data_IF_853908316811
#
_entry.id   IF_853908316811
#
_cell.length_a   1.000
_cell.length_b   1.000
_cell.length_c   1.000
_cell.angle_alpha   90.00
_cell.angle_beta   90.00
_cell.angle_gamma   90.00
#
_symmetry.space_group_name_H-M   'P 1'
#
loop_
_entity.id
_entity.type
_entity.pdbx_description
1 polymer ?
#
# COMPACT_ATOMS: atom_id res chain seq x y z
N UNK A 1 15.28 17.37 24.56
CA UNK A 1 16.40 16.73 23.92
C UNK A 1 16.97 15.11 24.77
N UNK A 2 16.31 14.24 24.23
CA UNK A 2 16.42 12.85 24.62
C UNK A 2 16.50 12.29 22.77
N UNK A 3 18.16 12.01 22.96
CA UNK A 3 18.57 11.29 21.88
C UNK A 3 17.53 9.44 22.19
N UNK A 4 17.35 9.25 21.59
CA UNK A 4 16.99 7.38 21.01
C UNK A 4 18.08 6.72 20.50
N UNK A 5 18.57 6.48 21.28
CA UNK A 5 19.67 5.17 20.36
C UNK A 5 19.21 4.13 19.67
N UNK A 6 19.49 3.81 18.54
CA UNK A 6 19.01 2.48 17.86
C UNK A 6 19.69 1.44 18.68
N UNK A 7 18.75 0.85 19.43
CA UNK A 7 19.58 -0.76 19.59
C UNK A 7 19.22 -1.56 18.77
N UNK A 8 20.48 -2.37 18.02
CA UNK A 8 20.23 -4.13 17.32
C UNK A 8 20.19 -5.09 18.18
N UNK A 9 18.94 -5.30 17.82
CA UNK A 9 18.34 -6.42 18.68
C UNK A 9 18.71 -7.85 18.08
N UNK A 10 20.02 -8.28 18.70
CA UNK A 10 20.51 -9.36 18.26
C UNK A 10 19.31 -10.72 18.96
N UNK A 11 18.57 -11.54 18.16
CA UNK A 11 18.29 -12.67 18.48
C UNK A 11 18.08 -13.62 20.14
N UNK A 12 17.28 -13.83 20.76
CA UNK A 12 17.73 -14.82 21.64
C UNK A 12 16.32 -15.37 21.87
N UNK A 13 15.98 -16.58 21.64
CA UNK A 13 14.97 -17.50 21.82
C UNK A 13 14.53 -17.30 22.99
N UNK A 14 13.57 -16.97 23.88
CA UNK A 14 12.85 -17.96 25.21
C UNK A 14 11.18 -17.77 24.92
N UNK A 15 11.30 -18.97 25.64
CA UNK A 15 9.95 -20.01 25.89
C UNK A 15 8.27 -19.09 25.92
N UNK A 16 7.28 -19.52 25.53
CA UNK A 16 6.18 -19.24 25.80
C UNK A 16 5.83 -18.83 27.21
N UNK A 17 5.20 -18.14 27.68
CA UNK A 17 4.13 -17.50 28.03
C UNK A 17 3.44 -17.17 28.00
N UNK A 18 2.07 -17.78 28.41
CA UNK A 18 0.69 -17.49 27.62
C UNK A 18 0.25 -16.19 28.59
N UNK A 19 0.67 -15.11 28.49
CA UNK A 19 0.06 -13.73 29.51
C UNK A 19 -0.61 -13.06 28.07
N UNK A 20 -2.34 -12.51 27.92
CA UNK A 20 -2.61 -12.09 27.48
C UNK A 20 -2.17 -10.62 27.01
N UNK A 21 -1.37 -10.26 26.06
CA UNK A 21 -0.58 -9.01 26.12
C UNK A 21 -1.56 -7.66 25.30
N UNK A 22 -1.49 -6.97 26.68
CA UNK A 22 -1.69 -5.98 25.74
C UNK A 22 -1.38 -5.21 24.77
N UNK A 23 -1.98 -4.78 23.22
CA UNK A 23 -1.32 -4.15 22.47
C UNK A 23 -0.57 -3.10 22.79
N UNK A 24 0.97 -2.64 22.62
CA UNK A 24 1.82 -2.21 22.11
C UNK A 24 1.46 -0.66 21.63
N UNK A 25 1.57 0.07 21.93
CA UNK A 25 0.97 1.45 21.08
C UNK A 25 2.18 2.63 20.82
N UNK A 26 3.34 2.06 19.84
CA UNK A 26 3.98 2.53 19.93
C UNK A 26 3.99 3.83 18.77
N UNK A 27 4.49 4.86 18.93
CA UNK A 27 4.67 6.49 18.24
C UNK A 27 6.47 6.70 17.92
N UNK A 28 6.42 6.33 16.24
CA UNK A 28 8.05 6.84 15.48
C UNK A 28 8.01 7.73 14.72
N UNK A 29 8.62 8.57 14.73
CA UNK A 29 9.10 9.74 14.39
C UNK A 29 10.12 9.57 13.77
N UNK A 30 10.71 9.56 12.07
CA UNK A 30 11.97 9.02 11.63
C UNK A 30 12.48 10.15 10.85
N UNK A 31 13.50 11.20 11.45
CA UNK A 31 14.22 12.06 10.74
C UNK A 31 16.17 12.33 10.41
N UNK A 32 15.99 11.71 8.92
CA UNK A 32 17.27 11.83 8.61
C UNK A 32 17.95 12.97 7.92
N UNK A 33 19.09 13.29 7.78
CA UNK A 33 19.59 14.25 6.81
C UNK A 33 20.57 13.46 5.70
N UNK A 34 20.32 13.53 4.62
CA UNK A 34 21.17 12.90 3.30
C UNK A 34 21.34 11.54 3.09
N UNK A 35 20.31 11.70 2.42
CA UNK A 35 20.56 10.08 1.08
C UNK A 35 19.46 9.39 0.20
N UNK A 36 18.31 10.50 0.27
CA UNK A 36 17.15 10.29 0.16
C UNK A 36 17.20 9.90 -1.67
N UNK A 37 18.12 10.42 -2.51
CA UNK A 37 18.22 9.99 -4.10
C UNK A 37 18.91 8.61 -4.23
N UNK A 38 19.13 7.71 -3.12
CA UNK A 38 19.34 6.61 -3.79
C UNK A 38 18.26 5.33 -3.42
N UNK A 39 16.95 5.65 -2.77
CA UNK A 39 16.18 5.19 -2.53
C UNK A 39 14.53 5.50 -3.29
N UNK A 40 15.06 6.70 -3.92
CA UNK A 40 13.58 7.33 -4.73
C UNK A 40 14.25 7.36 -5.76
N UNK A 41 13.62 7.29 -7.37
CA UNK A 41 13.30 8.36 -8.15
C UNK A 41 12.38 9.91 -8.50
N UNK A 42 12.86 10.33 -9.46
CA UNK A 42 11.84 11.85 -9.81
C UNK A 42 10.67 11.16 -9.67
N UNK A 43 10.07 10.50 -10.58
CA UNK A 43 8.98 9.55 -10.92
C UNK A 43 8.06 9.33 -9.31
N UNK A 44 8.87 8.46 -8.28
CA UNK A 44 7.78 9.00 -6.98
C UNK A 44 7.54 9.72 -6.51
N UNK A 45 7.90 10.57 -6.87
CA UNK A 45 7.32 12.42 -6.06
C UNK A 45 6.56 12.82 -7.01
N UNK A 46 6.17 12.14 -8.72
CA UNK A 46 5.61 12.97 -9.40
C UNK A 46 4.35 12.63 -9.45
N UNK A 47 3.49 13.78 -8.46
CA UNK A 47 1.87 13.54 -8.41
C UNK A 47 1.22 14.22 -9.72
N UNK A 48 1.56 14.77 -10.47
CA UNK A 48 1.20 15.86 -11.71
C UNK A 48 0.26 14.60 -12.15
N UNK A 49 -0.82 15.25 -12.93
CA UNK A 49 -1.50 14.56 -13.93
C UNK A 49 -2.33 15.33 -14.41
N UNK A 50 -3.32 15.29 -15.74
CA UNK A 50 -4.42 16.15 -16.46
C UNK A 50 -5.64 15.41 -16.73
N UNK A 51 -6.34 16.09 -16.18
CA UNK A 51 -7.74 15.05 -16.12
C UNK A 51 -8.46 15.34 -17.66
N UNK A 52 -8.11 16.16 -18.09
CA UNK A 52 -8.39 16.21 -19.67
C UNK A 52 -7.96 14.90 -20.56
N UNK A 53 -6.94 14.34 -20.44
CA UNK A 53 -6.40 13.72 -21.17
C UNK A 53 -6.35 12.11 -20.61
N UNK A 54 -6.68 12.31 -19.31
CA UNK A 54 -6.57 10.72 -17.84
C UNK A 54 -7.59 9.51 -18.53
N UNK A 55 -7.89 8.93 -18.88
CA UNK A 55 -8.86 7.76 -18.56
C UNK A 55 -10.07 8.30 -17.06
N UNK A 56 -11.10 8.10 -17.76
CA UNK A 56 -11.93 8.22 -16.37
C UNK A 56 -12.47 6.68 -15.85
N UNK A 57 -12.43 6.45 -14.44
CA UNK A 57 -13.58 5.43 -13.67
C UNK A 57 -14.43 6.25 -12.97
N UNK A 58 -15.16 6.08 -12.89
CA UNK A 58 -16.39 6.43 -12.11
C UNK A 58 -17.07 5.26 -11.51
N UNK A 59 -17.08 4.99 -9.99
CA UNK A 59 -17.49 4.08 -9.21
C UNK A 59 -19.06 4.60 -8.89
N UNK A 60 -19.90 3.61 -8.95
CA UNK A 60 -21.39 3.54 -8.47
C UNK A 60 -22.13 2.30 -8.17
N UNK A 61 -22.10 2.11 -6.90
CA UNK A 61 -22.56 0.80 -6.11
C UNK A 61 -21.76 -0.49 -6.22
N UNK A 62 -22.40 -1.25 -7.23
CA UNK A 62 -21.79 -2.54 -7.90
C UNK A 62 -21.01 -2.31 -9.39
N UNK A 63 -20.94 -1.32 -9.61
CA UNK A 63 -20.56 -1.44 -11.27
C UNK A 63 -20.26 -0.26 -11.05
N UNK A 64 -19.39 0.10 -12.10
CA UNK A 64 -18.61 1.16 -13.10
C UNK A 64 -19.08 1.62 -14.01
N UNK A 65 -18.38 2.90 -14.43
CA UNK A 65 -18.56 3.30 -15.93
C UNK A 65 -17.24 3.82 -16.41
N UNK A 66 -16.22 3.79 -17.43
CA UNK A 66 -15.13 3.86 -18.06
C UNK A 66 -15.44 4.64 -18.92
N UNK A 67 -13.97 5.60 -19.26
CA UNK A 67 -14.27 6.42 -20.69
C UNK A 67 -12.92 6.89 -21.02
N UNK A 68 -12.21 6.51 -21.96
CA UNK A 68 -10.84 6.71 -22.49
C UNK A 68 -10.17 5.46 -22.78
N UNK A 69 -9.04 5.52 -23.31
CA UNK A 69 -8.36 3.92 -23.32
C UNK A 69 -7.63 3.19 -22.39
N UNK A 70 -7.58 2.09 -22.48
CA UNK A 70 -6.81 0.83 -21.89
C UNK A 70 -7.40 0.28 -21.06
N UNK A 71 -8.62 0.57 -20.76
CA UNK A 71 -9.76 0.45 -19.77
C UNK A 71 -10.74 0.21 -20.36
N UNK A 72 -11.47 -0.86 -19.61
CA UNK A 72 -12.62 -1.69 -19.82
C UNK A 72 -13.13 -2.08 -18.91
N UNK A 73 -14.49 -2.36 -18.68
CA UNK A 73 -15.48 -3.35 -17.72
C UNK A 73 -16.47 -4.59 -18.25
N UNK A 74 -15.65 -5.46 -17.19
CA UNK A 74 -16.95 -6.34 -17.48
C UNK A 74 -17.49 -6.91 -16.12
N UNK A 75 -19.10 -6.87 -15.76
CA UNK A 75 -19.42 -7.31 -14.55
C UNK A 75 -18.85 -6.15 -13.68
N UNK A 76 -18.72 -6.54 -12.56
CA UNK A 76 -17.60 -5.85 -11.69
C UNK A 76 -16.20 -5.39 -11.38
N UNK A 77 -15.96 -5.95 -12.19
CA UNK A 77 -13.97 -5.99 -12.71
C UNK A 77 -13.99 -4.82 -14.05
N UNK A 78 -13.13 -3.69 -13.34
CA UNK A 78 -12.79 -2.96 -14.53
C UNK A 78 -11.01 -3.27 -14.43
N UNK A 79 -10.65 -3.67 -16.10
CA UNK A 79 -9.70 -4.18 -16.39
C UNK A 79 -8.52 -2.86 -17.07
N UNK A 80 -7.43 -2.48 -16.73
CA UNK A 80 -6.40 -1.75 -17.03
C UNK A 80 -5.17 -2.19 -18.02
N UNK A 81 -5.23 -2.26 -18.97
CA UNK A 81 -4.65 -3.18 -19.91
C UNK A 81 -2.95 -2.25 -20.50
N UNK A 82 -2.76 -0.69 -20.86
CA UNK A 82 -2.13 -0.11 -21.11
C UNK A 82 -1.80 0.71 -20.47
N UNK A 83 -0.40 1.74 -20.78
CA UNK A 83 0.10 2.31 -20.02
C UNK A 83 -0.98 3.93 -19.72
N UNK A 84 -0.75 4.28 -18.97
CA UNK A 84 -1.67 5.98 -19.39
C UNK A 84 -2.19 6.02 -17.81
N UNK A 85 -2.78 7.09 -17.59
CA UNK A 85 -3.39 8.19 -16.37
C UNK A 85 -5.03 7.59 -16.32
N UNK A 86 -5.01 6.91 -15.05
CA UNK A 86 -7.11 6.40 -14.45
C UNK A 86 -7.02 7.11 -13.82
N UNK A 87 -8.24 8.00 -13.65
CA UNK A 87 -8.43 9.01 -12.39
C UNK A 87 -9.71 8.22 -11.86
N UNK A 88 -9.85 7.47 -10.88
CA UNK A 88 -10.55 6.93 -10.53
C UNK A 88 -11.73 8.02 -9.09
N UNK A 89 -12.97 7.99 -9.23
CA UNK A 89 -13.79 8.18 -7.68
C UNK A 89 -14.84 8.03 -8.38
N UNK A 90 -15.56 8.00 -7.32
CA UNK A 90 -16.76 7.71 -6.07
C UNK A 90 -17.15 6.72 -6.01
N UNK A 91 -18.08 6.03 -5.16
CA UNK A 91 -18.62 4.74 -4.46
C UNK A 91 -18.48 3.46 -4.97
N UNK A 92 -17.74 2.46 -4.55
CA UNK A 92 -18.71 1.09 -5.22
C UNK A 92 -18.32 0.05 -3.85
N UNK A 93 -19.58 -0.84 -4.14
CA UNK A 93 -19.07 -2.32 -3.30
C UNK A 93 -19.49 -3.28 -4.53
N UNK A 94 -18.23 -3.92 -4.43
CA UNK A 94 -18.10 -5.28 -5.00
C UNK A 94 -17.44 -5.15 -6.57
N UNK A 95 -16.82 -3.31 -6.77
CA UNK A 95 -15.76 -3.05 -7.78
C UNK A 95 -14.80 -3.56 -7.63
N UNK A 96 -13.64 -4.44 -8.60
CA UNK A 96 -12.10 -4.77 -8.63
C UNK A 96 -11.87 -3.69 -9.72
N UNK A 97 -10.83 -3.34 -9.45
CA UNK A 97 -10.20 -3.00 -10.24
C UNK A 97 -9.04 -3.59 -10.49
N UNK A 98 -8.51 -3.96 -11.85
CA UNK A 98 -6.97 -4.85 -11.98
C UNK A 98 -6.48 -3.96 -13.02
N UNK A 99 -5.27 -4.50 -12.13
CA UNK A 99 -3.89 -3.69 -13.66
C UNK A 99 -3.64 -4.62 -14.22
N UNK A 100 -3.53 -5.10 -15.50
CA UNK A 100 -3.24 -5.89 -16.31
C UNK A 100 -2.17 -5.86 -17.93
N UNK A 101 -1.34 -4.76 -17.83
CA UNK A 101 -0.37 -3.62 -18.58
C UNK A 101 0.66 -4.81 -19.06
N UNK A 102 1.30 -4.52 -20.24
CA UNK A 102 2.32 -4.82 -20.31
C UNK A 102 3.59 -4.75 -19.62
N UNK A 103 4.44 -5.73 -19.82
CA UNK A 103 5.83 -4.88 -18.82
C UNK A 103 6.30 -3.83 -18.82
N UNK A 104 6.60 -3.52 -19.67
CA UNK A 104 7.05 -2.15 -19.88
C UNK A 104 6.34 -0.81 -19.89
N UNK A 105 5.12 -1.21 -19.38
CA UNK A 105 3.98 -0.29 -19.56
C UNK A 105 3.73 0.52 -17.95
N UNK A 106 4.32 1.94 -17.72
CA UNK A 106 3.41 2.12 -16.76
C UNK A 106 2.31 3.10 -16.29
N UNK A 107 1.60 2.49 -15.49
CA UNK A 107 0.28 2.43 -15.06
C UNK A 107 0.01 3.83 -13.65
N UNK A 108 -0.87 4.68 -13.72
CA UNK A 108 -0.64 5.69 -13.24
C UNK A 108 -2.39 5.74 -12.82
N UNK A 109 -2.23 5.52 -11.56
CA UNK A 109 -3.56 5.31 -10.45
C UNK A 109 -3.80 6.77 -9.99
N UNK A 110 -4.90 7.71 -10.47
CA UNK A 110 -5.00 8.90 -9.28
C UNK A 110 -6.49 8.46 -8.69
N UNK A 111 -6.44 8.17 -7.21
CA UNK A 111 -7.52 8.42 -6.46
C UNK A 111 -8.27 9.50 -5.80
N UNK A 112 -9.30 10.04 -6.47
CA UNK A 112 -10.08 10.74 -6.49
C UNK A 112 -11.19 11.42 -5.43
N UNK A 113 -11.39 10.77 -4.17
CA UNK A 113 -12.69 10.68 -3.62
C UNK A 113 -13.06 9.40 -3.87
N UNK A 114 -11.96 8.30 -3.97
CA UNK A 114 -12.40 6.62 -4.23
C UNK A 114 -12.84 6.09 -2.63
N UNK A 115 -13.86 5.44 -2.63
CA UNK A 115 -14.38 4.50 -2.01
C UNK A 115 -14.98 3.28 -2.19
N UNK A 116 -14.03 2.05 -2.19
CA UNK A 116 -13.84 0.56 -2.80
C UNK A 116 -14.14 -0.38 -1.78
N UNK A 117 -15.32 -1.56 -1.89
CA UNK A 117 -15.24 -2.44 -0.86
C UNK A 117 -15.56 -3.93 -2.07
N UNK A 118 -14.62 -4.39 -1.66
CA UNK A 118 -14.62 -5.49 -2.32
C UNK A 118 -14.61 -6.91 -2.05
N UNK A 119 -14.85 -8.22 -2.43
CA UNK A 119 -14.84 -9.75 -2.09
C UNK A 119 -13.40 -9.84 -1.97
N UNK A 120 -12.36 -9.97 -2.84
CA UNK A 120 -11.05 -9.87 -2.72
C UNK A 120 -10.20 -8.34 -3.05
N UNK A 121 -9.07 -8.11 -3.49
CA UNK A 121 -8.55 -7.04 -3.41
C UNK A 121 -9.47 -6.12 -4.11
N UNK A 122 -10.00 -5.04 -3.45
CA UNK A 122 -9.84 -3.93 -4.40
C UNK A 122 -9.14 -3.33 -5.65
N UNK A 123 -8.33 -3.63 -5.33
CA UNK A 123 -6.84 -2.84 -6.25
C UNK A 123 -6.41 -3.89 -5.92
N UNK A 124 -5.94 -4.78 -7.54
CA UNK A 124 -5.20 -5.62 -7.79
C UNK A 124 -3.77 -5.15 -9.02
N UNK A 125 -2.83 -5.38 -8.45
CA UNK A 125 -1.79 -4.71 -9.89
C UNK A 125 -1.51 -6.65 -10.08
N UNK A 126 -1.30 -6.63 -11.09
CA UNK A 126 -1.04 -8.45 -11.39
C UNK A 126 0.08 -8.41 -12.60
N UNK A 127 0.02 -7.07 -13.70
CA UNK A 127 1.46 -6.89 -14.64
C UNK A 127 1.03 -5.91 -15.17
N UNK A 128 2.46 -5.30 -15.04
CA UNK A 128 2.68 -3.80 -15.30
C UNK A 128 4.44 -3.49 -15.25
N UNK A 129 4.97 -1.97 -15.83
CA UNK A 129 6.32 -2.27 -15.85
C UNK A 129 6.47 -1.39 -14.44
N UNK A 130 5.40 -0.61 -13.91
CA UNK A 130 5.40 0.24 -12.58
C UNK A 130 4.27 0.80 -12.63
N UNK A 131 3.39 0.92 -11.43
CA UNK A 131 2.12 0.87 -10.86
C UNK A 131 2.45 2.38 -10.15
N UNK A 132 1.59 3.55 -10.48
CA UNK A 132 1.83 5.12 -9.12
C UNK A 132 0.33 4.94 -8.92
N UNK A 133 0.12 5.28 -7.97
CA UNK A 133 -0.94 5.16 -6.83
C UNK A 133 -0.81 6.58 -6.62
N UNK A 134 -1.40 7.59 -7.07
CA UNK A 134 -1.23 8.97 -6.34
C UNK A 134 -3.16 9.34 -5.76
N UNK A 135 -2.47 9.62 -4.56
CA UNK A 135 -3.55 10.37 -3.16
C UNK A 135 -3.75 12.05 -4.25
N UNK A 136 -4.71 12.45 -4.49
CA UNK A 136 -5.48 13.68 -5.13
C UNK A 136 -5.27 14.49 -3.93
N UNK A 137 -4.77 15.71 -3.97
CA UNK A 137 -4.78 16.80 -2.86
C UNK A 137 -6.37 16.93 -2.01
N UNK A 138 -6.32 16.86 -1.28
CA UNK A 138 -7.29 17.25 -0.33
C UNK A 138 -8.55 16.22 -0.46
N UNK A 139 -8.46 14.97 -0.92
CA UNK A 139 -9.06 14.07 -0.94
C UNK A 139 -9.17 12.94 -0.04
N UNK A 140 -10.13 12.30 0.33
CA UNK A 140 -10.12 10.69 1.18
C UNK A 140 -10.62 9.81 0.36
N UNK A 141 -9.73 8.77 0.21
CA UNK A 141 -9.92 7.83 -0.37
C UNK A 141 -10.21 6.18 1.07
N UNK A 142 -10.60 5.30 -0.19
CA UNK A 142 -10.85 4.01 0.90
C UNK A 142 -10.97 2.62 0.68
N UNK A 143 -9.90 1.71 0.63
CA UNK A 143 -9.78 0.51 0.13
C UNK A 143 -10.15 -0.64 1.21
N UNK A 144 -10.67 -1.65 0.75
CA UNK A 144 -11.31 -2.98 1.79
C UNK A 144 -11.70 -4.14 0.93
N UNK A 145 -10.83 -5.02 1.36
CA UNK A 145 -11.28 -6.29 1.37
C UNK A 145 -12.18 -6.70 1.94
N UNK A 146 -12.65 -8.30 1.65
CA UNK A 146 -13.41 -9.13 2.87
C UNK A 146 -13.02 -10.10 3.70
N UNK A 147 -13.18 -10.65 4.45
CA UNK A 147 -12.99 -11.54 5.26
C UNK A 147 -13.00 -12.98 4.58
N UNK A 148 -13.98 -12.95 3.80
CA UNK A 148 -14.27 -13.97 2.26
C UNK A 148 -13.22 -14.15 1.23
N UNK A 149 -12.44 -13.16 1.43
CA UNK A 149 -11.44 -12.98 0.40
C UNK A 149 -10.78 -14.60 0.05
N UNK A 150 -11.00 -15.10 -0.94
CA UNK A 150 -10.38 -16.75 -1.15
C UNK A 150 -8.84 -16.32 -1.74
N UNK A 151 -8.54 -15.33 -2.32
CA UNK A 151 -7.06 -15.02 -2.87
C UNK A 151 -6.19 -15.16 -2.04
N UNK A 152 -5.32 -16.52 -2.17
CA UNK A 152 -4.29 -16.45 -0.48
C UNK A 152 -3.23 -15.81 -1.52
N UNK A 153 -2.76 -15.83 -2.37
CA UNK A 153 -1.64 -14.58 -3.00
C UNK A 153 -1.92 -13.42 -2.69
N UNK A 154 -3.72 -13.11 -3.21
CA UNK A 154 -3.98 -11.17 -3.19
C UNK A 154 -4.72 -11.28 -1.59
N UNK A 155 -4.32 -11.55 -0.67
CA UNK A 155 -5.03 -11.45 0.30
C UNK A 155 -4.89 -10.22 1.54
N UNK A 156 -5.05 -9.05 0.39
CA UNK A 156 -5.08 -8.08 0.33
C UNK A 156 -6.11 -6.97 0.21
N UNK A 157 -6.44 -5.78 0.93
CA UNK A 157 -7.10 -4.63 0.43
C UNK A 157 -6.48 -3.96 -1.15
N UNK A 158 -5.44 -3.84 -0.97
CA UNK A 158 -4.53 -3.40 -2.30
C UNK A 158 -3.07 -4.22 -2.41
N UNK A 159 -3.81 -5.26 -3.18
CA UNK A 159 -2.28 -5.95 -3.90
C UNK A 159 -1.75 -5.70 -5.09
N UNK A 160 0.00 -5.44 -5.08
CA UNK A 160 0.67 -5.67 -6.42
C UNK A 160 1.45 -6.29 -6.40
N UNK A 161 1.33 -7.23 -7.42
CA UNK A 161 2.69 -7.87 -7.89
C UNK A 161 4.18 -7.59 -8.91
N UNK A 162 3.78 -6.06 -8.74
CA UNK A 162 4.79 -5.55 -9.70
C UNK A 162 5.24 -4.13 -9.09
N UNK A 163 6.30 -3.64 -9.17
CA UNK A 163 7.05 -2.32 -8.57
C UNK A 163 5.57 -1.46 -8.34
N UNK A 164 5.05 -0.64 -6.86
CA UNK A 164 4.34 0.11 -6.80
C UNK A 164 4.70 1.79 -6.10
N UNK A 165 4.08 2.58 -6.55
CA UNK A 165 4.61 4.17 -5.63
C UNK A 165 3.28 4.05 -5.21
N UNK A 166 3.33 4.32 -3.75
CA UNK A 166 1.75 5.14 -3.62
C UNK A 166 2.43 6.86 -3.38
N UNK A 167 2.14 8.16 -3.91
CA UNK A 167 3.00 9.43 -3.28
C UNK A 167 1.24 10.08 -3.47
N UNK A 168 1.39 11.65 -3.23
CA UNK A 168 0.04 12.60 -3.27
C UNK A 168 0.09 13.35 -1.79
N UNK A 169 -0.77 13.88 -1.56
CA UNK A 169 -1.51 14.52 -0.07
C UNK A 169 -2.24 14.29 0.51
N UNK A 170 -3.25 13.42 -0.17
CA UNK A 170 -4.41 12.80 -0.16
C UNK A 170 -4.50 11.81 1.08
N UNK A 171 -5.55 11.28 1.42
CA UNK A 171 -5.55 10.52 2.85
C UNK A 171 -6.55 8.97 2.09
N UNK A 172 -5.70 8.19 2.66
CA UNK A 172 -5.77 6.57 2.41
C UNK A 172 -6.09 5.76 3.72
N UNK A 173 -7.52 5.77 3.63
CA UNK A 173 -8.05 4.35 4.64
C UNK A 173 -8.08 3.06 4.16
N UNK A 174 -7.25 2.31 4.95
CA UNK A 174 -7.05 0.78 4.22
C UNK A 174 -7.84 -0.40 4.81
N UNK A 175 -8.36 -1.40 4.97
CA UNK A 175 -8.62 -2.25 6.33
C UNK A 175 -9.14 -3.61 5.36
N UNK A 176 -7.60 -4.20 5.75
CA UNK A 176 -7.52 -5.92 5.28
C UNK A 176 -8.57 -6.38 6.33
N UNK A 177 -9.49 -7.04 5.66
CA UNK A 177 -10.39 -7.39 6.27
C UNK A 177 -10.07 -9.54 6.21
N UNK A 178 -9.28 -9.79 5.33
CA UNK A 178 -9.27 -10.84 5.49
C UNK A 178 -7.54 -11.31 5.82
N UNK A 179 -6.42 -10.78 5.29
CA UNK A 179 -5.04 -10.59 6.17
C UNK A 179 -4.72 -9.27 6.14
N UNK A 180 -3.91 -9.10 4.99
CA UNK A 180 -3.26 -7.55 5.04
C UNK A 180 -3.98 -6.44 4.55
N UNK A 181 -3.66 -5.38 4.48
CA UNK A 181 -4.01 -4.15 4.65
C UNK A 181 -3.39 -3.93 2.86
N UNK A 182 -2.18 -3.48 2.87
CA UNK A 182 -1.10 -3.71 1.29
C UNK A 182 -0.41 -4.72 1.66
N UNK A 183 -0.67 -5.40 0.45
CA UNK A 183 0.61 -6.50 0.19
C UNK A 183 0.98 -6.37 -1.30
N UNK A 184 2.92 -5.99 -1.38
CA UNK A 184 3.31 -5.97 -2.14
C UNK A 184 4.35 -6.83 -2.15
N UNK A 185 4.16 -7.59 -3.77
CA UNK A 185 5.27 -9.18 -3.84
C UNK A 185 6.96 -8.22 -4.28
N UNK A 186 7.02 -7.14 -4.85
CA UNK A 186 7.90 -6.53 -5.32
C UNK A 186 8.86 -5.53 -3.76
N UNK A 187 9.04 -4.22 -4.84
CA UNK A 187 9.25 -2.88 -3.88
C UNK A 187 8.18 -2.20 -4.14
N UNK A 188 7.80 -1.61 -2.83
CA UNK A 188 6.61 -0.85 -2.56
C UNK A 188 7.65 0.86 -2.11
N UNK A 189 7.31 1.40 -2.77
CA UNK A 189 7.79 3.40 -2.24
C UNK A 189 6.46 4.14 -1.81
N UNK A 190 6.55 4.68 -1.32
CA UNK A 190 5.78 5.89 -0.33
C UNK A 190 6.50 6.81 -0.01
N UNK A 191 5.97 7.87 -0.61
CA UNK A 191 6.46 9.87 -0.92
C UNK A 191 5.46 10.72 -0.58
N UNK A 192 4.55 10.68 0.50
CA UNK A 192 3.75 11.35 1.55
C UNK A 192 2.27 10.57 1.33
N UNK A 193 1.14 11.34 1.79
CA UNK A 193 -0.18 11.23 2.11
C UNK A 193 -0.01 10.53 3.64
N UNK A 194 -1.52 10.74 3.66
CA UNK A 194 -1.69 10.34 5.43
C UNK A 194 -3.01 8.76 5.19
N UNK A 195 -2.24 7.93 5.91
CA UNK A 195 -2.43 6.72 5.91
C UNK A 195 -3.30 5.91 6.97
N UNK A 196 -4.66 5.57 7.33
CA UNK A 196 -5.24 4.70 8.61
C UNK A 196 -5.84 3.63 7.78
N UNK A 197 -4.75 2.65 8.74
CA UNK A 197 -4.81 1.27 8.26
C UNK A 197 -5.44 0.45 9.44
N UNK A 198 -5.99 -0.34 9.05
CA UNK A 198 -5.96 -1.56 9.76
C UNK A 198 -6.34 -3.06 9.25
N UNK A 199 -5.87 -4.14 9.56
CA UNK A 199 -6.16 -5.37 9.26
C UNK A 199 -6.06 -6.65 9.62
N UNK A 200 -6.27 -7.71 9.70
CA UNK A 200 -6.58 -9.06 10.59
C UNK A 200 -4.88 -9.41 10.54
N UNK A 201 -4.41 -9.32 9.57
CA UNK A 201 -2.63 -9.80 9.58
C UNK A 201 -2.10 -8.27 9.41
N UNK A 202 -0.80 -9.00 8.54
CA UNK A 202 0.24 -7.14 8.78
C UNK A 202 -1.00 -5.93 7.87
N UNK A 203 -0.58 -5.19 8.65
CA UNK A 203 -1.00 -3.40 7.75
C UNK A 203 -0.27 -3.16 6.33
N UNK A 204 1.03 -3.53 6.14
CA UNK A 204 2.17 -3.64 5.44
C UNK A 204 2.80 -5.31 5.02
N UNK A 205 2.50 -5.67 4.04
CA UNK A 205 3.81 -7.18 3.61
C UNK A 205 3.96 -6.80 2.49
N UNK A 206 5.62 -6.96 2.31
CA UNK A 206 6.18 -6.63 1.46
C UNK A 206 7.66 -7.37 1.49
N UNK A 207 7.75 -7.93 -0.09
CA UNK A 207 8.44 -9.05 0.29
C UNK A 207 10.20 -8.31 0.14
N UNK A 208 10.37 -7.81 -1.22
CA UNK A 208 11.49 -7.17 -1.64
C UNK A 208 12.12 -5.66 -1.06
N UNK A 209 11.28 -4.63 -0.66
CA UNK A 209 11.58 -3.34 -0.62
C UNK A 209 10.86 -2.67 -0.20
N UNK A 210 10.76 -2.05 1.23
CA UNK A 210 9.80 -0.80 1.47
C UNK A 210 10.34 0.55 1.53
N UNK A 211 10.26 1.62 0.99
CA UNK A 211 10.79 2.50 1.30
C UNK A 211 9.59 3.98 1.10
N UNK A 212 9.53 4.11 2.57
CA UNK A 212 8.56 5.44 2.86
C UNK A 212 9.20 7.19 3.86
N UNK A 213 8.84 7.32 2.90
CA UNK A 213 9.11 9.27 3.34
C UNK A 213 7.94 10.07 2.78
N UNK A 214 8.39 10.85 4.27
CA UNK A 214 7.15 12.46 4.47
C UNK A 214 5.84 12.11 4.60
N UNK A 215 5.42 10.80 5.58
CA UNK A 215 4.04 10.32 5.44
C UNK A 215 3.08 10.58 7.07
N UNK A 216 2.24 10.64 7.07
CA UNK A 216 1.83 10.13 8.47
C UNK A 216 0.69 8.96 8.27
N UNK A 217 1.39 8.08 9.10
CA UNK A 217 0.60 6.87 9.44
C UNK A 217 0.14 6.21 10.69
N UNK A 218 -1.11 5.79 10.98
CA UNK A 218 -1.86 5.62 11.96
C UNK A 218 -2.26 3.93 11.85
N UNK A 219 -1.65 2.97 12.28
CA UNK A 219 -1.72 1.47 11.92
C UNK A 219 -2.39 0.89 12.98
N UNK A 220 -3.35 0.20 13.40
CA UNK A 220 -3.85 -0.71 13.86
C UNK A 220 -3.95 -2.30 12.91
N UNK A 221 -2.75 -3.34 12.96
CA UNK A 221 -2.59 -4.42 12.64
C UNK A 221 -2.72 -5.70 13.85
N UNK A 222 -3.19 -6.77 13.64
CA UNK A 222 -3.51 -8.29 14.53
C UNK A 222 -2.16 -8.88 14.36
N UNK A 223 -1.40 -8.79 13.63
CA UNK A 223 -0.08 -8.99 12.95
C UNK A 223 1.34 -8.47 13.07
N UNK A 224 1.98 -8.08 12.38
CA UNK A 224 2.75 -6.98 12.55
C UNK A 224 2.21 -5.82 11.83
N UNK A 225 2.69 -4.66 11.93
CA UNK A 225 2.12 -3.54 11.58
C UNK A 225 3.25 -3.23 10.38
N UNK A 226 3.87 -3.31 9.76
CA UNK A 226 5.15 -2.96 9.10
C UNK A 226 6.00 -4.23 8.52
N UNK A 227 5.69 -5.28 7.73
CA UNK A 227 6.48 -6.72 7.65
C UNK A 227 6.84 -6.03 6.33
N UNK A 228 8.52 -6.37 5.90
CA UNK A 228 9.21 -6.57 4.92
C UNK A 228 10.42 -7.94 4.89
N UNK A 229 9.96 -9.18 4.50
CA UNK A 229 10.18 -10.41 4.97
C UNK A 229 10.46 -10.77 3.59
N UNK A 230 11.59 -11.52 2.76
CA UNK A 230 11.87 -12.22 1.40
C UNK A 230 12.47 -13.79 2.57
N UNK A 231 12.11 -15.27 2.48
CA UNK A 231 12.51 -16.44 2.80
C UNK A 231 13.34 -16.90 2.08
N UNK A 232 13.28 -16.15 0.34
CA UNK A 232 13.57 -17.01 -0.55
C UNK A 232 14.87 -16.37 -1.08
N UNK A 233 14.83 -14.75 -1.09
CA UNK A 233 16.47 -14.16 -1.09
C UNK A 233 16.61 -13.24 -0.12
N UNK A 234 17.71 -13.55 0.67
CA UNK A 234 18.16 -13.17 1.64
C UNK A 234 19.52 -11.24 1.54
N UNK A 235 19.35 -11.08 -0.36
CA UNK A 235 19.82 -9.86 -0.30
C UNK A 235 18.62 -8.75 -0.70
N UNK A 236 17.30 -9.16 -0.51
CA UNK A 236 16.21 -7.98 -0.16
C UNK A 236 15.53 -8.24 0.84
N UNK A 237 14.50 -7.95 1.22
CA UNK A 237 13.44 -8.00 2.59
C UNK A 237 14.05 -6.26 3.19
N UNK A 238 14.48 -5.90 2.69
CA UNK A 238 15.27 -4.56 3.15
C UNK A 238 13.89 -3.37 3.07
N UNK A 239 14.36 -2.13 4.28
CA UNK A 239 13.24 -1.23 4.86
C UNK A 239 13.71 -0.02 5.04
N UNK A 240 13.41 0.85 4.39
CA UNK A 240 14.10 2.68 4.75
C UNK A 240 12.55 3.63 4.98
N UNK A 241 12.61 3.93 6.19
CA UNK A 241 12.17 5.16 6.62
C UNK A 241 12.17 6.32 7.19
N UNK A 242 12.29 7.71 6.45
CA UNK A 242 12.88 8.73 6.81
C UNK A 242 11.68 10.07 6.46
N UNK A 243 11.66 10.44 7.51
CA UNK A 243 10.69 12.11 7.86
C UNK A 243 9.37 11.75 7.69
N UNK A 244 8.78 10.46 8.55
CA UNK A 244 7.57 9.45 8.76
C UNK A 244 7.16 10.08 10.18
N UNK A 245 5.83 10.28 10.14
CA UNK A 245 5.17 10.06 11.32
C UNK A 245 4.34 9.07 11.57
N UNK A 246 4.74 7.81 12.19
CA UNK A 246 3.94 6.61 12.26
C UNK A 246 3.65 6.36 13.45
N UNK A 247 2.08 5.81 14.13
CA UNK A 247 1.78 5.55 14.85
C UNK A 247 1.13 3.99 14.87
N UNK A 248 1.88 3.02 15.67
CA UNK A 248 1.80 1.46 15.22
C UNK A 248 0.86 0.77 16.92
N UNK A 249 -0.49 -0.12 16.56
CA UNK A 249 -0.40 -0.83 17.21
C UNK A 249 -0.55 -2.49 16.33
N UNK A 250 0.31 -3.23 17.00
CA UNK A 250 0.69 -4.19 16.14
C UNK A 250 0.07 -5.56 17.43
N UNK A 251 -0.43 -6.72 17.04
CA UNK A 251 -0.35 -8.12 17.37
C UNK A 251 0.72 -8.96 18.05
N UNK A 252 1.76 -8.75 16.93
CA UNK A 252 3.38 -9.06 16.87
C UNK A 252 4.05 -8.20 17.01
N UNK A 253 4.64 -8.09 15.96
CA UNK A 253 5.95 -6.95 15.79
C UNK A 253 5.41 -5.37 15.25
N UNK A 254 5.56 -3.96 15.67
CA UNK A 254 5.43 -2.82 15.64
C UNK A 254 5.54 -2.68 13.48
N UNK A 255 7.20 -2.91 13.58
CA UNK A 255 8.10 -3.18 12.43
C UNK A 255 8.87 -4.61 12.34
N UNK A 256 8.72 -4.88 11.27
CA UNK A 256 9.88 -6.34 10.98
C UNK A 256 10.58 -6.49 9.42
N UNK A 257 11.68 -6.38 9.61
CA UNK A 257 12.79 -6.43 8.22
C UNK A 257 13.39 -7.53 8.82
N UNK A 258 13.36 -8.44 7.60
CA UNK A 258 14.75 -9.97 7.28
C UNK A 258 15.90 -9.37 6.68
N UNK A 259 16.19 -8.03 6.33
CA UNK A 259 17.18 -7.41 5.68
C UNK A 259 17.89 -6.38 6.36
N UNK A 260 18.55 -5.49 5.60
CA UNK A 260 19.22 -4.41 6.39
C UNK A 260 18.14 -3.12 6.73
#
# INVERSE_FOLDING_TARGET
LTALTLMTACGQSTTKSSTTAAADTTAITTSTKNSQSSYFTEKDYDTSYDENTASKIELSGSSASVSGDGVTVSGSTVTISKAGTYVISGQSDGVQIKIAADKSDDVKLVLKGATMTNTDAAISATSAGHVYLTLAEGTTNSLSDSSSNSDEKANAALFSKVDLTINGSGTLNVDGKKSNAIKANDTLHITGGTFNITSVGDAFNVNDELNVTGTTMTIDAKEDGIKVDNDEDMTVGNMYLANNTITVTAGDDGIHASGN
#
